data_IF_490002009959
#
_entry.id   IF_490002009959
#
_cell.length_a   1.000
_cell.length_b   1.000
_cell.length_c   1.000
_cell.angle_alpha   90.00
_cell.angle_beta   90.00
_cell.angle_gamma   90.00
#
_symmetry.space_group_name_H-M   'P 1'
#
loop_
_entity.id
_entity.type
_entity.pdbx_description
1 polymer ?
#
# COMPACT_ATOMS: atom_id res chain seq x y z
N UNK A 1 0.66 13.46 5.22
CA UNK A 1 1.22 12.05 4.48
C UNK A 1 1.99 12.27 4.99
N UNK A 2 2.74 11.15 5.41
CA UNK A 2 4.61 10.74 5.45
C UNK A 2 4.79 10.07 4.86
N UNK A 3 6.28 10.53 4.32
CA UNK A 3 6.65 9.82 2.71
C UNK A 3 6.93 8.64 2.62
N UNK A 4 6.55 7.70 3.32
CA UNK A 4 6.27 6.47 2.42
C UNK A 4 4.88 5.83 2.55
N UNK A 5 4.09 5.19 1.86
CA UNK A 5 2.66 4.90 1.79
C UNK A 5 2.47 3.46 1.31
N UNK A 6 1.95 2.37 2.37
CA UNK A 6 2.36 1.25 2.31
C UNK A 6 0.65 1.26 2.05
N UNK A 7 0.06 0.05 0.73
CA UNK A 7 -0.80 -0.19 0.02
C UNK A 7 -1.03 -1.39 -0.38
N UNK A 8 -2.26 -1.98 -0.14
CA UNK A 8 -2.18 -3.33 -0.81
C UNK A 8 -3.86 -3.96 -0.72
N UNK A 9 -4.43 -5.04 -0.72
CA UNK A 9 -5.41 -5.65 -0.48
C UNK A 9 -6.10 -5.77 -1.50
N UNK A 10 -7.52 -6.02 -1.19
CA UNK A 10 -8.48 -5.72 -2.33
C UNK A 10 -8.29 -5.11 -3.24
N UNK A 11 -7.82 -4.83 -4.32
CA UNK A 11 -8.13 -4.03 -5.39
C UNK A 11 -6.72 -2.85 -4.99
N UNK A 12 -6.13 -2.87 -4.07
CA UNK A 12 -4.67 -1.95 -3.88
C UNK A 12 -5.40 -0.62 -3.46
N UNK A 13 -6.47 -1.17 -2.67
CA UNK A 13 -7.41 0.37 -2.35
C UNK A 13 -7.28 0.27 -0.84
N UNK A 14 -6.69 -0.82 -0.08
CA UNK A 14 -6.53 -1.21 1.34
C UNK A 14 -5.41 -0.33 1.98
N UNK A 15 -5.24 0.63 2.83
CA UNK A 15 -4.44 1.48 3.02
C UNK A 15 -3.59 0.88 4.69
N UNK A 16 -2.57 0.59 4.46
CA UNK A 16 -1.81 0.05 5.77
C UNK A 16 -1.29 0.49 6.93
N UNK A 17 -0.24 1.62 6.70
CA UNK A 17 0.29 2.15 7.38
C UNK A 17 0.89 3.23 6.28
N UNK A 18 1.88 4.10 7.05
CA UNK A 18 2.68 5.21 6.52
C UNK A 18 3.99 5.04 7.67
N UNK A 19 5.38 5.80 6.95
CA UNK A 19 5.92 5.86 7.70
C UNK A 19 7.29 7.12 6.92
N UNK A 20 8.04 7.27 7.37
CA UNK A 20 8.70 8.82 7.23
C UNK A 20 9.87 8.08 6.78
N UNK A 21 10.19 6.88 7.32
CA UNK A 21 11.64 5.93 6.92
C UNK A 21 11.15 4.28 5.84
N UNK A 22 11.99 4.26 4.77
CA UNK A 22 11.65 3.40 4.33
C UNK A 22 11.76 2.19 5.01
N UNK A 23 13.01 1.96 6.15
CA UNK A 23 12.73 1.06 7.19
C UNK A 23 11.28 0.58 7.52
N UNK A 24 10.60 1.60 8.25
CA UNK A 24 9.70 1.45 8.85
C UNK A 24 8.56 1.13 7.85
N UNK A 25 8.49 1.70 7.13
CA UNK A 25 7.60 1.11 5.47
C UNK A 25 7.93 -0.46 4.85
N UNK A 26 8.92 -0.95 5.53
CA UNK A 26 9.25 -2.08 5.18
C UNK A 26 8.50 -2.95 5.97
N UNK A 27 8.79 -2.82 7.33
CA UNK A 27 8.67 -3.78 8.94
C UNK A 27 6.95 -3.73 8.28
N UNK A 28 6.37 -2.68 8.54
CA UNK A 28 4.60 -2.38 8.00
C UNK A 28 4.68 -3.19 7.09
N UNK A 29 5.03 -3.31 5.89
CA UNK A 29 4.62 -4.72 4.89
C UNK A 29 5.06 -5.69 5.23
N UNK A 30 6.16 -5.92 5.65
CA UNK A 30 6.46 -7.28 6.01
C UNK A 30 5.67 -7.96 6.75
N UNK A 31 4.90 -7.07 8.22
CA UNK A 31 4.36 -7.73 9.41
C UNK A 31 2.81 -8.00 8.36
N UNK A 32 2.27 -7.05 7.64
CA UNK A 32 0.87 -7.71 6.89
C UNK A 32 0.91 -8.95 5.70
N UNK A 33 2.31 -9.08 5.51
CA UNK A 33 2.03 -9.79 4.36
C UNK A 33 1.24 -11.24 4.50
N UNK A 34 1.15 -11.69 5.10
CA UNK A 34 0.56 -13.23 5.34
C UNK A 34 -0.91 -12.99 4.95
N UNK A 35 -1.32 -11.50 5.40
CA UNK A 35 -2.94 -11.31 5.33
C UNK A 35 -3.35 -11.32 3.40
N UNK A 36 -2.17 -11.12 2.79
CA UNK A 36 -2.85 -10.81 1.54
C UNK A 36 -2.04 -11.75 0.64
N UNK A 37 -1.34 -12.39 0.89
CA UNK A 37 -0.87 -13.72 0.40
C UNK A 37 -1.81 -14.83 -0.24
N UNK A 38 -1.77 -14.45 -1.74
CA UNK A 38 -2.70 -15.65 -2.88
C UNK A 38 -4.19 -15.69 -2.16
N UNK A 39 -5.10 -14.57 -1.68
CA UNK A 39 -6.51 -14.77 -1.51
C UNK A 39 -6.91 -14.08 -2.94
N UNK A 40 -8.01 -14.73 -3.61
CA UNK A 40 -8.78 -14.15 -4.14
C UNK A 40 -8.92 -12.36 -4.59
N UNK A 41 -7.91 -12.29 -5.37
CA UNK A 41 -7.45 -11.01 -5.74
C UNK A 41 -6.80 -9.98 -4.91
N UNK A 42 -6.56 -10.92 -4.04
CA UNK A 42 -5.68 -9.84 -3.10
C UNK A 42 -3.99 -9.45 -3.04
N UNK A 43 -3.88 -8.25 -2.90
CA UNK A 43 -2.48 -7.79 -3.82
C UNK A 43 -1.81 -7.35 -2.29
N UNK A 44 -0.19 -7.88 -2.63
CA UNK A 44 0.85 -8.00 -1.46
C UNK A 44 0.95 -6.52 -1.07
N UNK A 45 0.72 -6.27 0.24
CA UNK A 45 1.95 -4.78 0.69
C UNK A 45 2.68 -4.65 -0.05
N UNK A 46 2.55 -2.97 -0.80
CA UNK A 46 3.84 -2.44 -1.31
C UNK A 46 3.89 -1.36 -0.82
N UNK A 47 5.11 -0.80 -0.89
CA UNK A 47 5.64 0.69 -0.42
C UNK A 47 5.64 1.54 -1.62
N UNK A 48 4.91 2.71 -1.53
CA UNK A 48 4.76 3.91 -2.46
C UNK A 48 5.31 5.38 -2.02
N UNK A 49 5.58 5.99 -2.75
CA UNK A 49 6.14 7.34 -2.37
C UNK A 49 5.00 8.33 -2.07
N UNK A 50 5.05 9.11 -1.57
CA UNK A 50 3.69 9.62 -1.24
C UNK A 50 2.89 10.79 -1.99
N UNK A 51 4.17 11.37 -2.72
CA UNK A 51 3.99 12.10 -3.85
C UNK A 51 2.95 11.35 -5.38
N UNK A 52 3.02 9.76 -5.23
CA UNK A 52 2.76 9.01 -6.54
C UNK A 52 1.31 8.78 -6.20
N UNK A 53 1.17 9.13 -4.39
CA UNK A 53 -0.34 8.19 -4.56
C UNK A 53 -1.44 9.61 -4.01
N UNK A 54 -2.51 9.61 -3.88
CA UNK A 54 -3.81 10.26 -3.36
C UNK A 54 -4.81 9.89 -2.71
N UNK A 55 -5.08 9.81 -1.48
CA UNK A 55 -6.37 9.35 -1.08
C UNK A 55 -7.53 9.94 -1.53
N UNK A 56 -7.99 9.34 -2.64
CA UNK A 56 -9.64 10.27 -3.01
C UNK A 56 -10.61 10.05 -2.08
N UNK A 57 -10.70 8.93 -0.97
CA UNK A 57 -11.98 8.64 -0.84
C UNK A 57 -11.90 7.63 0.39
N UNK A 58 -12.98 7.34 1.40
CA UNK A 58 -12.59 6.45 2.86
C UNK A 58 -13.70 5.50 2.89
N UNK A 59 -13.64 4.81 3.16
CA UNK A 59 -15.19 4.20 3.51
C UNK A 59 -14.70 2.89 4.95
N UNK A 60 -13.77 3.19 5.28
CA UNK A 60 -13.83 2.96 6.75
C UNK A 60 -13.16 1.34 7.14
N UNK A 61 -13.13 0.71 7.76
CA UNK A 61 -12.48 -0.41 8.17
C UNK A 61 -12.86 -1.75 7.60
N UNK A 62 -12.38 -2.28 7.18
CA UNK A 62 -12.34 -3.26 6.03
C UNK A 62 -12.22 -4.87 7.89
N UNK A 63 -13.31 -5.55 7.60
CA UNK A 63 -13.38 -6.68 8.76
C UNK A 63 -11.96 -7.77 8.55
N UNK A 64 -10.86 -7.58 9.30
CA UNK A 64 -9.73 -8.27 9.28
C UNK A 64 -9.03 -7.73 10.84
N UNK A 65 -8.28 -9.16 10.96
CA UNK A 65 -7.67 -9.25 12.76
C UNK A 65 -6.95 -7.32 12.97
N UNK A 66 -6.75 -6.98 11.97
CA UNK A 66 -5.98 -5.40 12.12
C UNK A 66 -6.71 -4.47 12.37
N UNK A 67 -7.71 -4.83 11.33
CA UNK A 67 -8.86 -3.67 11.17
C UNK A 67 -8.29 -2.11 10.03
N UNK A 68 -7.82 -3.28 9.37
CA UNK A 68 -7.69 -1.99 8.23
C UNK A 68 -8.34 -0.87 7.26
N UNK A 69 -7.95 -0.11 7.24
CA UNK A 69 -9.15 1.11 6.60
C UNK A 69 -8.94 0.76 5.40
N UNK A 70 -9.89 1.01 4.34
CA UNK A 70 -10.05 0.63 3.00
C UNK A 70 -10.30 2.35 2.86
N UNK A 71 -9.55 2.74 2.02
CA UNK A 71 -8.98 4.35 1.47
C UNK A 71 -8.78 4.24 -0.11
N UNK A 72 -9.68 4.30 -0.93
CA UNK A 72 -9.69 4.39 -2.25
C UNK A 72 -7.98 5.10 -2.58
N UNK A 73 -7.38 4.82 -3.36
CA UNK A 73 -6.25 5.25 -3.95
C UNK A 73 -6.40 5.32 -4.82
N UNK A 74 -5.76 6.62 -5.56
CA UNK A 74 -5.22 7.02 -6.70
C UNK A 74 -4.09 6.94 -7.06
N UNK A 75 -3.13 6.39 -8.27
CA UNK A 75 -1.87 6.28 -8.38
C UNK A 75 -1.63 7.11 -9.36
N UNK A 76 -0.43 8.09 -9.56
CA UNK A 76 0.05 8.63 -10.77
C UNK A 76 0.32 7.60 -11.91
N UNK A 77 0.83 7.91 -13.00
CA UNK A 77 0.98 7.00 -13.95
C UNK A 77 2.02 5.93 -13.85
N UNK A 78 3.03 6.46 -13.55
CA UNK A 78 4.15 5.82 -12.94
C UNK A 78 4.40 5.75 -11.97
N UNK A 79 4.10 5.15 -10.68
CA UNK A 79 4.53 5.91 -9.06
C UNK A 79 5.62 4.75 -9.02
N UNK A 80 6.54 5.40 -8.61
CA UNK A 80 7.63 4.67 -7.81
C UNK A 80 7.26 3.27 -7.03
N UNK A 81 7.20 2.57 -7.15
CA UNK A 81 7.41 0.96 -6.04
C UNK A 81 8.18 0.74 -5.59
N UNK A 82 8.60 0.51 -4.21
CA UNK A 82 9.86 -0.80 -3.40
C UNK A 82 9.89 -2.12 -4.17
N UNK A 83 10.56 -2.53 -4.70
CA UNK A 83 10.14 -3.81 -5.20
C UNK A 83 11.72 -4.82 -5.19
N UNK A 84 11.63 -5.47 -4.19
CA UNK A 84 12.74 -5.90 -3.59
C UNK A 84 13.57 -5.75 -3.07
N UNK A 85 14.90 -4.66 -3.48
CA UNK A 85 15.57 -4.44 -2.79
C UNK A 85 15.72 -2.38 -3.60
N UNK A 86 15.14 -2.14 -4.57
CA UNK A 86 15.03 -1.09 -4.94
C UNK A 86 13.55 -0.37 -5.35
N UNK A 87 13.68 0.87 -6.04
CA UNK A 87 12.70 1.60 -6.86
C UNK A 87 12.37 1.58 -8.21
N UNK A 88 11.27 1.04 -8.63
CA UNK A 88 11.06 1.09 -9.96
C UNK A 88 10.05 1.72 -10.93
N UNK A 89 9.89 2.32 -11.41
CA UNK A 89 8.24 2.88 -12.22
C UNK A 89 7.11 1.78 -12.54
N UNK A 90 6.10 1.85 -11.67
CA UNK A 90 5.23 0.65 -12.38
C UNK A 90 3.97 1.61 -13.04
N UNK A 91 3.99 1.05 -14.73
CA UNK A 91 2.66 1.51 -15.63
C UNK A 91 1.38 1.05 -15.03
N UNK A 92 0.67 2.37 -14.50
CA UNK A 92 -0.90 2.02 -14.02
C UNK A 92 -1.90 3.12 -14.99
N UNK A 93 -2.61 2.16 -15.44
CA UNK A 93 -3.87 2.88 -16.05
C UNK A 93 -4.87 3.59 -15.33
#
# INVERSE_FOLDING_TARGET
>A
MKKYQVIGGQYESCWIGESDSLHGAKILATRNMEYWDNWQGWHKPCIYRAEDVEIVESYGRICTPDGWDIRVTKFGARPLVWRYDHWERADRE
#
